data_IF_233893385082
#
_entry.id   IF_233893385082
#
_cell.length_a   1.000
_cell.length_b   1.000
_cell.length_c   1.000
_cell.angle_alpha   90.00
_cell.angle_beta   90.00
_cell.angle_gamma   90.00
#
_symmetry.space_group_name_H-M   'P 1'
#
loop_
_entity.id
_entity.type
_entity.pdbx_description
1 polymer ?
#
# COMPACT_ATOMS: atom_id res chain seq x y z
N UNK A 1 27.73 30.04 20.37
CA UNK A 1 27.36 28.87 20.79
C UNK A 1 26.20 28.00 19.67
N UNK A 2 26.18 26.53 18.78
CA UNK A 2 25.04 26.19 18.30
C UNK A 2 23.99 25.84 19.03
N UNK A 3 22.60 26.21 18.98
CA UNK A 3 21.60 25.88 19.93
C UNK A 3 21.18 24.45 18.68
N UNK A 4 21.29 23.36 19.36
CA UNK A 4 20.70 22.34 18.82
C UNK A 4 19.34 22.26 18.97
N UNK A 5 18.44 21.93 17.80
CA UNK A 5 17.16 22.31 18.03
C UNK A 5 16.94 20.61 19.02
N UNK A 6 16.16 21.14 19.45
CA UNK A 6 15.42 19.91 20.27
C UNK A 6 14.62 18.38 19.78
N UNK A 7 14.87 16.94 19.97
CA UNK A 7 14.36 16.25 19.44
C UNK A 7 12.56 16.43 18.95
N UNK A 8 11.84 17.13 20.15
CA UNK A 8 10.70 17.28 19.58
C UNK A 8 10.46 18.70 18.49
N UNK A 9 11.39 19.38 18.49
CA UNK A 9 10.89 20.63 17.49
C UNK A 9 11.67 20.13 16.19
N UNK A 10 12.85 19.00 16.39
CA UNK A 10 13.28 18.21 14.67
C UNK A 10 11.63 17.43 14.45
N UNK A 11 10.96 16.52 15.22
CA UNK A 11 9.95 15.90 14.69
C UNK A 11 8.92 17.12 14.38
N UNK A 12 8.64 18.11 14.80
CA UNK A 12 7.42 19.16 14.47
C UNK A 12 8.36 19.89 13.08
N UNK A 13 8.81 19.83 13.27
CA UNK A 13 9.81 20.19 11.47
C UNK A 13 9.45 19.08 10.79
N UNK A 14 9.98 18.20 11.06
CA UNK A 14 9.68 16.97 9.71
C UNK A 14 7.97 16.83 9.38
N UNK A 15 7.24 16.54 10.14
CA UNK A 15 5.88 16.71 10.03
C UNK A 15 5.31 18.18 9.72
N UNK A 16 5.95 18.89 9.55
CA UNK A 16 5.16 19.83 8.50
C UNK A 16 5.80 20.38 7.07
N UNK A 17 7.04 19.14 6.84
CA UNK A 17 7.44 19.05 5.65
C UNK A 17 6.76 17.86 5.23
N UNK A 18 5.56 17.21 5.78
CA UNK A 18 4.91 16.51 4.55
C UNK A 18 3.88 17.20 3.46
N UNK A 19 3.40 16.23 2.66
CA UNK A 19 3.38 16.80 1.59
C UNK A 19 1.66 16.45 2.39
N UNK A 20 0.81 17.62 1.65
CA UNK A 20 -0.71 17.47 1.77
C UNK A 20 -1.62 16.56 1.72
N UNK A 21 -1.55 15.22 1.34
CA UNK A 21 -1.93 14.16 1.29
C UNK A 21 -1.53 13.44 2.35
N UNK A 22 -0.69 13.41 3.30
CA UNK A 22 -0.98 13.28 4.88
C UNK A 22 -0.81 14.09 5.71
N UNK A 23 -1.81 15.30 5.24
CA UNK A 23 -2.19 16.13 6.37
C UNK A 23 -2.80 15.72 7.66
N UNK A 24 -4.27 14.50 7.27
CA UNK A 24 -4.56 13.81 8.08
C UNK A 24 -3.76 13.21 9.25
N UNK A 25 -3.01 12.38 8.95
CA UNK A 25 -2.31 11.66 9.84
C UNK A 25 -0.78 12.72 10.72
N UNK A 26 -0.32 13.84 9.95
CA UNK A 26 -0.05 14.64 10.69
C UNK A 26 -0.80 15.49 11.94
N UNK A 27 -1.86 15.97 11.91
CA UNK A 27 -2.73 16.48 12.59
C UNK A 27 -2.95 15.52 13.33
N UNK A 28 -2.90 13.81 13.47
CA UNK A 28 -3.40 12.59 14.15
C UNK A 28 -2.26 12.68 15.36
N UNK A 29 -0.71 12.65 14.40
CA UNK A 29 0.80 12.78 15.27
C UNK A 29 0.46 13.97 16.53
N UNK A 30 0.31 15.06 15.98
CA UNK A 30 0.08 16.45 16.63
C UNK A 30 -0.24 16.28 17.58
N UNK A 31 -1.48 16.30 17.43
CA UNK A 31 -2.27 16.26 18.53
C UNK A 31 -3.10 15.33 19.14
N UNK A 32 -2.78 14.29 19.01
CA UNK A 32 -3.03 13.08 19.65
C UNK A 32 -2.63 12.48 20.93
N UNK A 33 -1.21 13.15 21.17
CA UNK A 33 0.09 12.56 21.55
C UNK A 33 -0.19 13.63 22.95
N UNK A 34 0.89 12.90 23.94
CA UNK A 34 0.81 13.98 24.89
C UNK A 34 2.52 14.64 24.81
N UNK A 35 3.38 13.65 24.20
CA UNK A 35 4.72 13.76 23.81
C UNK A 35 4.86 13.33 22.58
N UNK A 36 5.86 13.97 21.72
CA UNK A 36 6.14 13.77 20.50
C UNK A 36 7.67 13.29 20.56
N UNK A 37 7.88 12.14 20.18
CA UNK A 37 9.43 11.41 20.11
C UNK A 37 9.73 11.50 18.40
N UNK A 38 10.59 11.46 18.00
CA UNK A 38 11.47 11.51 16.69
C UNK A 38 11.24 9.51 16.27
N UNK A 39 11.64 8.83 16.97
CA UNK A 39 11.19 7.55 16.61
C UNK A 39 9.85 7.32 16.44
N UNK A 40 8.88 7.61 16.89
CA UNK A 40 7.44 7.97 17.12
C UNK A 40 7.21 8.28 15.51
N UNK A 41 7.56 9.48 15.03
CA UNK A 41 7.18 10.10 13.87
C UNK A 41 7.66 9.16 12.77
N UNK A 42 9.07 8.80 13.19
CA UNK A 42 9.87 7.79 11.71
C UNK A 42 8.55 6.76 11.82
N UNK A 43 8.64 5.81 12.95
CA UNK A 43 7.74 4.12 12.77
C UNK A 43 6.68 4.55 12.27
N UNK A 44 5.84 5.92 12.66
CA UNK A 44 4.51 6.17 11.89
C UNK A 44 4.85 6.52 10.06
N UNK A 45 6.02 7.05 10.11
CA UNK A 45 5.94 7.31 8.21
C UNK A 45 6.32 5.77 7.20
N UNK A 46 6.91 5.29 8.28
CA UNK A 46 7.76 3.86 7.97
C UNK A 46 6.61 2.90 7.82
N UNK A 47 5.64 3.03 9.10
CA UNK A 47 4.32 1.78 8.54
C UNK A 47 3.77 2.55 7.55
N UNK A 48 3.36 4.02 7.23
CA UNK A 48 2.50 4.73 5.97
C UNK A 48 2.89 4.56 4.29
N UNK A 49 4.30 4.19 4.38
CA UNK A 49 5.13 3.85 3.08
C UNK A 49 4.43 2.59 3.07
N UNK A 50 5.05 1.43 4.09
CA UNK A 50 4.68 0.16 3.89
C UNK A 50 2.77 -0.03 3.55
N UNK A 51 1.85 0.54 4.26
CA UNK A 51 0.72 0.51 4.03
C UNK A 51 0.48 1.19 2.48
N UNK A 52 0.94 2.19 2.26
CA UNK A 52 0.71 2.44 0.38
C UNK A 52 1.62 1.38 -0.30
N UNK A 53 2.87 0.76 -0.23
CA UNK A 53 3.02 -0.56 -1.08
C UNK A 53 2.20 -1.66 -0.99
N UNK A 54 2.11 -1.78 0.00
CA UNK A 54 0.62 -3.08 -0.12
C UNK A 54 -0.48 -3.13 -1.08
N UNK A 55 -0.84 -1.29 -0.63
CA UNK A 55 -2.00 -1.17 -1.54
C UNK A 55 -1.92 -1.70 -3.01
N UNK A 56 -0.79 -0.98 -3.24
CA UNK A 56 -0.25 -0.87 -4.77
C UNK A 56 0.35 -2.11 -5.28
N UNK A 57 0.85 -3.32 -4.02
CA UNK A 57 0.72 -4.78 -4.69
C UNK A 57 -0.31 -5.52 -4.67
N UNK A 58 -1.42 -5.32 -3.92
CA UNK A 58 -2.80 -5.63 -3.80
C UNK A 58 -3.77 -5.63 -5.30
N UNK A 59 -3.35 -4.13 -5.71
CA UNK A 59 -4.14 -3.48 -6.58
C UNK A 59 -3.56 -4.22 -8.03
N UNK A 60 -2.34 -4.47 -7.86
CA UNK A 60 -1.73 -5.47 -9.16
C UNK A 60 -1.78 -6.46 -9.15
N UNK A 61 -1.80 -7.14 -8.29
CA UNK A 61 -2.47 -9.00 -7.84
C UNK A 61 -3.91 -9.41 -8.23
N UNK A 62 -4.71 -8.22 -8.02
CA UNK A 62 -5.77 -8.60 -8.57
C UNK A 62 -6.19 -7.81 -10.17
N UNK A 63 -5.91 -7.12 -10.76
CA UNK A 63 -5.15 -6.58 -12.23
C UNK A 63 -4.83 -8.08 -12.68
N UNK A 64 -3.79 -8.95 -12.18
CA UNK A 64 -3.02 -9.64 -12.91
C UNK A 64 -3.94 -11.19 -12.64
N UNK A 65 -4.92 -11.25 -11.89
CA UNK A 65 -6.17 -12.46 -12.07
C UNK A 65 -7.17 -12.08 -12.76
N UNK A 66 -7.50 -11.34 -13.21
CA UNK A 66 -8.55 -10.53 -14.31
C UNK A 66 -7.64 -10.78 -15.36
N UNK A 67 -6.85 -10.78 -15.73
CA UNK A 67 -5.85 -11.00 -17.27
C UNK A 67 -5.86 -12.51 -17.42
N UNK A 68 -5.65 -13.43 -15.82
CA UNK A 68 -5.14 -14.31 -16.44
C UNK A 68 -6.80 -15.39 -16.41
N UNK A 69 -7.61 -14.88 -16.55
CA UNK A 69 -9.25 -15.07 -16.63
C UNK A 69 -10.02 -14.48 -17.94
N UNK A 70 -9.11 -13.56 -19.12
CA UNK A 70 -8.54 -13.05 -19.72
C UNK A 70 -8.83 -14.17 -21.38
N UNK A 71 -7.48 -14.68 -20.96
CA UNK A 71 -6.97 -15.82 -21.76
C UNK A 71 -8.48 -17.02 -21.68
N UNK A 72 -9.45 -16.85 -22.51
CA UNK A 72 -10.01 -18.20 -23.30
C UNK A 72 -10.66 -19.02 -22.45
N UNK A 73 -11.70 -18.63 -21.96
CA UNK A 73 -12.93 -19.75 -22.26
C UNK A 73 -12.90 -20.23 -23.55
N UNK A 74 -12.51 -21.71 -24.25
CA UNK A 74 -13.10 -22.59 -25.13
C UNK A 74 -13.34 -23.51 -24.42
N UNK A 75 -14.44 -23.63 -23.74
CA UNK A 75 -15.16 -24.30 -23.95
C UNK A 75 -16.12 -24.53 -24.85
N UNK A 76 -15.90 -25.38 -26.01
CA UNK A 76 -16.18 -25.41 -27.07
C UNK A 76 -16.97 -27.10 -26.70
N UNK A 77 -18.12 -27.18 -26.29
CA UNK A 77 -19.05 -28.40 -25.66
C UNK A 77 -18.79 -28.96 -27.33
N UNK A 78 -18.31 -29.41 -27.92
CA UNK A 78 -18.73 -30.15 -29.56
C UNK A 78 -19.20 -31.64 -28.83
N UNK A 79 -20.70 -31.58 -28.84
CA UNK A 79 -21.39 -33.18 -28.75
C UNK A 79 -21.06 -34.01 -29.96
N UNK A 80 -20.05 -34.26 -30.16
CA UNK A 80 -19.92 -35.31 -31.47
C UNK A 80 -19.87 -36.99 -31.20
N UNK A 81 -21.14 -37.58 -31.04
CA UNK A 81 -21.24 -39.08 -30.97
C UNK A 81 -20.08 -39.81 -32.07
N UNK A 82 -19.97 -40.72 -30.96
CA UNK A 82 -19.62 -41.85 -31.80
C UNK A 82 -18.78 -42.82 -33.07
N UNK A 83 -18.02 -42.60 -33.15
CA UNK A 83 -17.21 -43.41 -33.89
C UNK A 83 -15.82 -44.19 -33.54
N UNK A 84 -16.72 -45.73 -33.02
CA UNK A 84 -16.47 -46.86 -33.42
C UNK A 84 -14.65 -47.59 -33.64
N UNK A 85 -13.95 -48.14 -32.54
CA UNK A 85 -12.80 -48.64 -33.01
C UNK A 85 -13.09 -49.98 -33.61
N UNK A 86 -12.87 -50.21 -34.75
CA UNK A 86 -12.54 -51.62 -35.56
C UNK A 86 -11.20 -51.57 -36.87
N UNK A 87 -10.54 -51.75 -36.22
CA UNK A 87 -9.82 -52.88 -36.56
C UNK A 87 -8.31 -53.58 -36.53
#
# INVERSE_FOLDING_TARGET
MGETIKEEDQAVILLNGLPDQLKEMRTVIMYNRDTLTLEDVMSTLRFRDAELNWQKAARQESRQDESLFARGRNLRRNNSRFRGNSR
#
